data_IF_974882323429
#
_entry.id   IF_974882323429
#
_cell.length_a   1.000
_cell.length_b   1.000
_cell.length_c   1.000
_cell.angle_alpha   90.00
_cell.angle_beta   90.00
_cell.angle_gamma   90.00
#
_symmetry.space_group_name_H-M   'P 1'
#
loop_
_entity.id
_entity.type
_entity.pdbx_description
1 polymer ?
#
# COMPACT_ATOMS: atom_id res chain seq x y z
N UNK A 1 4.39 16.53 17.80
CA UNK A 1 4.29 16.25 16.69
C UNK A 1 3.50 14.99 16.23
N UNK A 2 2.43 14.54 15.33
CA UNK A 2 2.24 12.94 15.37
C UNK A 2 3.35 12.12 14.77
N UNK A 3 3.44 11.04 15.02
CA UNK A 3 4.62 10.28 14.54
C UNK A 3 3.96 9.01 14.16
N UNK A 4 4.10 8.05 13.38
CA UNK A 4 3.53 6.49 13.44
C UNK A 4 3.95 5.72 14.50
N UNK A 5 2.98 5.30 14.61
CA UNK A 5 3.72 4.13 15.95
C UNK A 5 4.60 3.24 15.35
N UNK A 6 5.28 2.50 16.10
CA UNK A 6 6.16 0.93 15.67
C UNK A 6 5.96 -0.13 16.47
N UNK A 7 5.30 -1.11 15.69
CA UNK A 7 4.55 -2.54 16.44
C UNK A 7 5.85 -3.41 16.29
N UNK A 8 6.37 -3.61 18.26
CA UNK A 8 7.02 -5.25 17.48
C UNK A 8 5.90 -6.28 17.02
N UNK A 9 6.17 -6.82 15.78
CA UNK A 9 5.46 -8.34 15.36
C UNK A 9 5.82 -9.07 15.79
N UNK A 10 7.56 -9.67 16.32
CA UNK A 10 8.12 -10.61 16.64
C UNK A 10 7.30 -11.97 17.65
N UNK A 11 6.37 -11.26 18.10
CA UNK A 11 5.42 -12.77 18.60
C UNK A 11 4.87 -13.55 17.37
N UNK A 12 4.29 -12.37 16.51
CA UNK A 12 3.39 -13.21 15.10
C UNK A 12 4.49 -12.96 14.08
N UNK A 13 5.91 -13.17 14.16
CA UNK A 13 6.27 -12.92 13.36
C UNK A 13 6.48 -14.08 11.76
N UNK A 14 6.81 -14.07 11.12
CA UNK A 14 6.72 -15.11 9.68
C UNK A 14 7.37 -16.39 10.22
N UNK A 15 8.46 -16.29 11.12
CA UNK A 15 9.15 -17.62 11.70
C UNK A 15 8.93 -17.95 12.61
N UNK A 16 7.53 -17.62 13.15
CA UNK A 16 6.89 -17.96 14.37
C UNK A 16 5.56 -19.15 14.02
N UNK A 17 5.51 -20.52 14.29
CA UNK A 17 4.48 -20.78 14.19
C UNK A 17 2.95 -20.76 14.56
N UNK A 18 2.18 -20.84 13.65
CA UNK A 18 0.87 -20.08 14.07
C UNK A 18 0.02 -21.01 14.98
N UNK A 19 -0.49 -20.29 15.92
CA UNK A 19 -1.14 -21.08 17.01
C UNK A 19 -0.05 -21.94 18.46
N UNK A 20 0.85 -20.97 18.44
CA UNK A 20 1.42 -20.96 19.79
C UNK A 20 2.06 -19.69 19.82
N UNK A 21 0.86 -18.69 19.31
CA UNK A 21 1.16 -17.58 20.29
C UNK A 21 -0.07 -17.35 21.58
N UNK A 22 0.10 -16.83 22.31
CA UNK A 22 -0.40 -16.27 23.40
C UNK A 22 -1.67 -15.19 23.19
N UNK A 23 -3.01 -15.77 23.94
CA UNK A 23 -3.85 -15.04 23.20
C UNK A 23 -4.00 -13.62 23.87
N UNK A 24 -3.30 -13.31 24.84
CA UNK A 24 -3.51 -11.92 25.73
C UNK A 24 -2.49 -11.48 24.77
N UNK A 25 -1.11 -11.75 24.64
CA UNK A 25 -0.33 -11.26 23.59
C UNK A 25 -1.04 -10.91 22.64
N UNK A 26 -1.84 -11.73 21.55
CA UNK A 26 -2.52 -11.52 20.21
C UNK A 26 -3.19 -10.41 20.28
N UNK A 27 -4.43 -10.45 21.31
CA UNK A 27 -4.79 -9.16 21.62
C UNK A 27 -4.07 -7.38 22.03
N UNK A 28 -2.92 -8.18 22.49
CA UNK A 28 -2.44 -6.57 22.59
C UNK A 28 -1.92 -6.09 21.65
N UNK A 29 -1.40 -6.85 20.46
CA UNK A 29 -0.71 -6.47 19.76
C UNK A 29 -2.11 -6.02 18.89
N UNK A 30 -3.06 -6.92 18.28
CA UNK A 30 -3.97 -6.19 18.26
C UNK A 30 -4.80 -5.23 18.09
N UNK A 31 -4.13 -4.42 19.03
CA UNK A 31 -4.84 -3.31 20.17
C UNK A 31 -4.12 -2.18 19.58
N UNK A 32 -2.97 -2.45 19.64
CA UNK A 32 -2.22 -1.47 19.12
C UNK A 32 -2.04 -0.89 18.05
N UNK A 33 -2.30 -2.05 16.74
CA UNK A 33 -2.55 -1.81 15.33
C UNK A 33 -3.56 -0.99 14.97
N UNK A 34 -4.54 -1.58 15.55
CA UNK A 34 -6.19 -0.92 15.55
C UNK A 34 -5.94 0.54 16.10
N UNK A 35 -5.41 0.27 17.23
CA UNK A 35 -5.19 2.23 17.26
C UNK A 35 -4.23 2.62 16.68
N UNK A 36 -3.46 2.38 16.12
CA UNK A 36 -2.61 3.14 14.74
C UNK A 36 -3.20 3.45 13.47
N UNK A 37 -4.34 2.68 13.18
CA UNK A 37 -5.11 3.19 12.27
C UNK A 37 -6.06 4.16 12.54
N UNK A 38 -6.81 3.90 13.63
CA UNK A 38 -7.85 4.92 13.97
C UNK A 38 -7.10 6.01 14.68
N UNK A 39 -5.51 6.17 14.51
CA UNK A 39 -5.02 7.70 14.95
C UNK A 39 -4.34 8.50 13.84
N UNK A 40 -3.10 7.26 13.52
CA UNK A 40 -2.32 8.09 12.21
C UNK A 40 -3.09 7.26 10.95
N UNK A 41 -3.52 6.36 10.68
CA UNK A 41 -3.92 5.62 10.10
C UNK A 41 -2.38 4.78 9.07
N UNK A 42 -1.41 4.66 9.86
CA UNK A 42 -0.36 4.22 9.77
C UNK A 42 0.12 3.53 10.39
N UNK A 43 1.39 2.47 10.25
CA UNK A 43 1.83 1.94 11.22
C UNK A 43 3.20 1.03 10.74
N UNK A 44 4.24 1.33 11.54
CA UNK A 44 5.35 0.01 11.35
C UNK A 44 5.43 -0.68 11.77
N UNK A 45 5.28 -1.89 11.73
CA UNK A 45 5.73 -3.85 12.44
C UNK A 45 7.54 -3.74 11.59
N UNK A 46 8.22 -3.60 12.74
CA UNK A 46 9.65 -4.18 13.46
C UNK A 46 9.54 -5.70 13.14
N UNK A 47 10.34 -6.96 13.46
CA UNK A 47 10.55 -7.78 13.38
C UNK A 47 9.71 -8.88 13.24
N UNK A 48 9.17 -8.23 11.77
CA UNK A 48 7.99 -8.75 10.83
C UNK A 48 8.69 -10.32 10.46
N UNK A 49 9.79 -10.62 10.54
CA UNK A 49 10.28 -12.19 9.99
C UNK A 49 10.27 -12.51 8.53
N UNK A 50 10.55 -11.33 7.67
CA UNK A 50 10.83 -11.02 6.40
C UNK A 50 12.51 -11.06 6.55
N UNK A 51 12.95 -12.23 5.57
CA UNK A 51 14.62 -12.19 5.83
C UNK A 51 14.84 -10.99 5.15
N UNK A 52 16.12 -11.05 5.58
CA UNK A 52 17.09 -9.95 5.14
C UNK A 52 17.69 -10.21 3.43
N UNK A 53 17.81 -11.55 3.50
CA UNK A 53 17.88 -11.73 1.73
C UNK A 53 17.21 -11.42 0.91
N UNK A 54 15.43 -11.74 1.42
CA UNK A 54 14.57 -11.32 0.58
C UNK A 54 14.53 -10.09 -0.14
N UNK A 55 14.74 -9.47 1.36
CA UNK A 55 14.33 -8.10 1.15
C UNK A 55 15.67 -7.25 -0.18
N UNK A 56 16.45 -7.57 0.22
CA UNK A 56 17.78 -7.36 -0.64
C UNK A 56 17.68 -7.92 -1.96
N UNK A 57 17.15 -9.38 -2.03
CA UNK A 57 16.96 -9.62 -3.45
C UNK A 57 15.71 -8.89 -3.94
N UNK A 58 14.42 -8.84 -3.34
CA UNK A 58 13.58 -7.95 -4.58
C UNK A 58 14.07 -6.55 -4.53
N UNK A 59 14.69 -5.70 -3.64
CA UNK A 59 15.23 -4.32 -4.25
C UNK A 59 16.49 -4.46 -5.33
N UNK A 60 17.08 -5.84 -5.68
CA UNK A 60 18.14 -5.59 -6.17
C UNK A 60 17.58 -5.99 -7.64
N UNK A 61 16.57 -7.14 -7.63
CA UNK A 61 15.81 -7.47 -8.77
C UNK A 61 15.38 -6.31 -9.41
N UNK A 62 14.47 -5.61 -8.81
CA UNK A 62 13.55 -4.20 -9.23
C UNK A 62 14.67 -3.20 -9.29
N UNK A 63 16.08 -2.83 -8.88
CA UNK A 63 16.97 -2.02 -9.60
C UNK A 63 17.26 -2.32 -10.78
N UNK A 64 17.74 -3.55 -11.19
CA UNK A 64 18.23 -4.03 -12.54
C UNK A 64 17.02 -4.28 -13.27
N UNK A 65 16.32 -4.34 -12.75
CA UNK A 65 14.55 -3.96 -13.83
C UNK A 65 14.88 -2.55 -14.34
N UNK A 66 15.09 -1.57 -13.32
CA UNK A 66 14.85 -0.57 -13.91
C UNK A 66 15.56 0.47 -14.42
N UNK A 67 17.22 -0.07 -14.14
CA UNK A 67 18.39 0.09 -14.79
C UNK A 67 18.18 -0.03 -16.37
N UNK A 68 17.68 -0.83 -16.65
CA UNK A 68 17.72 -1.33 -18.10
C UNK A 68 17.65 -0.32 -19.27
N UNK A 69 17.99 -0.49 -20.12
CA UNK A 69 17.72 0.50 -21.36
C UNK A 69 16.18 0.73 -21.50
N UNK A 70 15.51 1.62 -22.17
CA UNK A 70 14.41 2.13 -22.39
C UNK A 70 13.48 1.33 -23.27
N UNK A 71 14.10 0.78 -24.30
CA UNK A 71 13.68 -0.27 -25.31
C UNK A 71 13.77 -1.39 -24.71
N UNK A 72 14.38 -2.04 -23.95
CA UNK A 72 14.12 -3.45 -23.04
C UNK A 72 12.68 -3.11 -22.02
N UNK A 73 12.73 -2.24 -21.36
CA UNK A 73 11.76 -1.94 -20.73
C UNK A 73 10.24 -1.22 -21.47
N UNK A 74 10.32 -0.77 -22.38
CA UNK A 74 9.26 -0.93 -23.19
C UNK A 74 8.32 -1.79 -23.84
N UNK A 75 9.35 -3.52 -23.99
CA UNK A 75 8.57 -4.76 -24.21
C UNK A 75 7.81 -5.03 -23.20
N UNK A 76 8.15 -4.65 -21.91
CA UNK A 76 7.07 -4.94 -20.81
C UNK A 76 6.15 -4.05 -20.28
N UNK A 77 6.04 -3.05 -21.42
CA UNK A 77 5.22 -1.79 -21.18
C UNK A 77 3.78 -2.35 -20.95
N UNK A 78 3.01 -1.77 -19.87
CA UNK A 78 1.76 -2.01 -19.52
C UNK A 78 0.66 -1.75 -20.29
N UNK A 79 -0.34 -2.91 -20.91
CA UNK A 79 -0.98 -2.80 -22.20
C UNK A 79 -2.37 -1.90 -22.08
N UNK A 80 -3.11 -0.87 -22.86
CA UNK A 80 -3.74 0.22 -22.88
C UNK A 80 -4.95 -0.63 -22.35
N UNK A 81 -5.31 -1.49 -23.35
CA UNK A 81 -6.32 -2.09 -24.04
C UNK A 81 -6.32 -3.70 -23.11
N UNK A 82 -5.60 -3.81 -22.55
CA UNK A 82 -5.42 -5.40 -21.38
C UNK A 82 -6.50 -4.81 -20.34
N UNK A 83 -7.18 -5.59 -19.92
CA UNK A 83 -8.07 -5.72 -18.68
C UNK A 83 -6.58 -6.16 -17.31
N UNK A 84 -5.59 -6.20 -17.17
CA UNK A 84 -4.55 -6.91 -16.69
C UNK A 84 -3.90 -5.52 -16.43
N UNK A 85 -3.69 -5.02 -15.45
CA UNK A 85 -2.60 -3.78 -14.51
C UNK A 85 -1.57 -4.47 -14.72
N UNK A 86 -1.25 -5.53 -15.48
CA UNK A 86 0.20 -6.25 -15.36
C UNK A 86 1.38 -5.41 -16.35
N UNK A 87 2.68 -4.67 -15.65
CA UNK A 87 3.52 -4.47 -16.32
C UNK A 87 4.33 -3.03 -16.54
N UNK A 88 5.27 -2.54 -17.47
CA UNK A 88 6.06 -1.85 -16.87
C UNK A 88 4.89 -0.21 -17.32
N UNK A 89 5.30 0.89 -16.26
CA UNK A 89 4.55 2.20 -16.59
C UNK A 89 6.05 3.23 -16.46
N UNK A 90 6.18 3.75 -17.81
CA UNK A 90 6.98 4.88 -17.79
C UNK A 90 6.27 6.45 -17.16
N UNK A 91 7.58 6.89 -16.29
CA UNK A 91 7.54 8.66 -16.22
C UNK A 91 6.48 9.28 -16.48
N UNK A 92 5.94 10.41 -15.93
CA UNK A 92 5.02 10.77 -16.32
C UNK A 92 4.20 10.28 -17.17
N UNK A 93 3.19 9.09 -16.94
CA UNK A 93 2.44 8.25 -17.40
C UNK A 93 0.91 8.76 -16.62
N UNK A 94 1.19 8.10 -15.43
CA UNK A 94 0.27 8.53 -14.40
C UNK A 94 -0.22 9.93 -13.95
N UNK A 95 -1.26 9.73 -13.72
CA UNK A 95 -1.99 11.02 -12.60
C UNK A 95 -2.72 10.24 -11.56
N UNK A 96 -2.55 10.10 -10.35
CA UNK A 96 -3.35 9.75 -9.02
C UNK A 96 -3.72 10.82 -8.77
N UNK A 97 -3.34 12.34 -8.91
CA UNK A 97 -4.04 13.13 -7.68
C UNK A 97 -4.84 13.75 -8.79
N UNK A 98 -6.36 13.90 -9.17
CA UNK A 98 -7.18 14.77 -9.97
C UNK A 98 -6.35 16.28 -10.04
N UNK A 99 -6.49 16.85 -9.10
CA UNK A 99 -6.10 18.44 -8.50
C UNK A 99 -4.59 18.46 -8.72
N UNK A 100 -3.78 17.42 -9.41
CA UNK A 100 -2.63 18.10 -9.54
C UNK A 100 -2.34 18.11 -11.20
N UNK A 101 -2.13 19.56 -11.55
CA UNK A 101 -1.66 19.60 -13.22
C UNK A 101 -0.94 18.75 -13.96
N UNK A 102 0.51 18.36 -12.94
CA UNK A 102 1.62 17.29 -13.50
C UNK A 102 1.37 15.71 -13.48
N UNK A 103 1.93 15.09 -13.91
CA UNK A 103 2.25 13.59 -14.02
C UNK A 103 2.77 13.35 -12.72
N UNK A 104 2.83 11.87 -12.45
CA UNK A 104 3.48 11.28 -11.24
C UNK A 104 4.88 11.20 -12.06
N UNK A 105 6.00 11.87 -11.32
CA UNK A 105 7.69 11.25 -11.48
C UNK A 105 7.44 10.20 -10.81
N UNK A 106 7.35 9.10 -11.12
CA UNK A 106 7.79 7.94 -10.65
C UNK A 106 7.94 7.07 -12.07
N UNK A 107 8.13 5.74 -12.05
CA UNK A 107 7.99 4.53 -13.15
C UNK A 107 7.83 3.41 -11.85
N UNK A 108 6.60 2.89 -12.38
CA UNK A 108 6.72 1.45 -12.04
C UNK A 108 6.25 0.21 -12.81
N UNK A 109 6.54 -0.72 -12.07
CA UNK A 109 6.52 -2.15 -13.12
C UNK A 109 5.27 -2.83 -11.55
N UNK A 110 3.85 -3.04 -12.26
CA UNK A 110 2.77 -3.73 -11.91
C UNK A 110 2.88 -5.00 -12.21
N UNK A 111 3.25 -5.75 -10.68
CA UNK A 111 3.13 -7.24 -11.05
C UNK A 111 1.90 -8.23 -10.51
N UNK A 112 1.15 -8.88 -11.01
CA UNK A 112 -0.45 -9.35 -10.67
C UNK A 112 -0.93 -10.45 -11.06
N UNK A 113 -1.46 -11.58 -10.16
CA UNK A 113 -1.72 -12.59 -10.71
C UNK A 113 -3.57 -12.26 -10.19
N UNK A 114 -3.68 -12.48 -11.79
CA UNK A 114 -5.31 -11.46 -11.96
C UNK A 114 -5.53 -10.33 -11.00
N UNK A 115 -6.34 -9.63 -12.01
CA UNK A 115 -6.98 -7.89 -12.45
C UNK A 115 -7.27 -7.34 -11.36
N UNK A 116 -6.60 -5.60 -11.08
CA UNK A 116 -7.09 -4.92 -10.58
C UNK A 116 -5.68 -3.28 -11.02
N UNK A 117 -6.88 -2.17 -11.03
CA UNK A 117 -5.62 -1.02 -11.36
C UNK A 117 -5.66 0.10 -10.88
N UNK A 118 -5.40 0.61 -9.91
CA UNK A 118 -4.59 1.85 -8.85
C UNK A 118 -5.56 2.49 -8.60
N UNK A 119 -5.96 3.50 -7.31
CA UNK A 119 -6.85 4.13 -7.26
C UNK A 119 -6.47 5.71 -6.56
N UNK A 120 -6.97 6.65 -7.06
CA UNK A 120 -6.70 7.97 -6.20
C UNK A 120 -7.17 8.18 -4.75
N UNK A 121 -6.17 8.98 -4.10
CA UNK A 121 -7.37 9.70 -2.41
C UNK A 121 -7.85 10.74 -2.47
N UNK A 122 -9.16 11.18 -1.86
CA UNK A 122 -9.65 12.35 -1.48
C UNK A 122 -8.30 13.65 0.14
N UNK A 123 -9.55 14.22 0.62
CA UNK A 123 -8.91 15.34 1.21
C UNK A 123 -8.62 15.36 2.55
N UNK A 124 -7.45 15.76 3.40
CA UNK A 124 -6.75 15.50 4.51
C UNK A 124 -5.72 16.91 4.64
N UNK A 125 -6.22 17.65 5.47
CA UNK A 125 -5.41 19.26 5.25
C UNK A 125 -3.95 19.07 5.60
N UNK A 126 -3.73 18.05 6.62
CA UNK A 126 -2.06 17.88 7.05
C UNK A 126 -1.78 16.53 6.81
N UNK A 127 -0.18 16.58 6.26
CA UNK A 127 0.56 15.44 6.10
C UNK A 127 1.64 15.44 6.65
N UNK A 128 1.97 14.20 7.82
CA UNK A 128 3.16 13.78 8.52
C UNK A 128 4.15 12.89 7.81
N UNK A 129 5.52 13.35 7.93
CA UNK A 129 6.59 13.16 7.35
C UNK A 129 6.69 11.24 7.59
N UNK A 130 6.36 10.47 6.75
CA UNK A 130 6.79 8.76 7.03
C UNK A 130 8.38 8.58 6.56
N UNK A 131 9.02 9.13 8.03
CA UNK A 131 10.49 8.89 8.42
C UNK A 131 10.85 7.28 8.21
N UNK A 132 11.98 6.90 6.71
CA UNK A 132 12.33 5.32 7.07
C UNK A 132 13.21 4.90 8.32
N UNK A 133 12.37 3.67 8.73
CA UNK A 133 13.01 3.44 9.77
C UNK A 133 13.69 1.78 9.27
N UNK A 134 14.82 1.74 9.65
CA UNK A 134 15.79 0.47 8.94
C UNK A 134 15.05 -0.97 9.50
N UNK A 135 14.88 -1.74 8.97
CA UNK A 135 14.58 -3.29 9.13
C UNK A 135 12.35 -2.95 9.75
N UNK A 136 12.08 -2.13 9.09
CA UNK A 136 10.87 -1.86 9.06
C UNK A 136 9.61 -1.83 8.09
N UNK A 137 8.39 -2.61 8.15
CA UNK A 137 7.56 -2.09 6.80
C UNK A 137 6.46 -0.97 7.95
N UNK A 138 6.02 -0.24 6.41
CA UNK A 138 4.68 0.18 6.93
C UNK A 138 3.35 -0.31 6.10
N UNK A 139 2.79 -0.36 7.01
CA UNK A 139 1.17 -0.51 6.77
C UNK A 139 0.07 0.88 6.60
N UNK A 140 -0.23 0.14 5.84
CA UNK A 140 -1.73 0.85 5.96
C UNK A 140 -2.82 0.57 5.27
N UNK A 141 -4.13 0.98 5.55
CA UNK A 141 -5.34 0.47 5.58
C UNK A 141 -5.65 0.88 4.20
N UNK A 142 -6.71 0.28 3.09
CA UNK A 142 -7.27 0.78 1.76
C UNK A 142 -8.60 1.41 2.15
N UNK A 143 -9.11 1.52 1.28
CA UNK A 143 -10.42 2.18 1.52
C UNK A 143 -11.78 0.68 1.72
N UNK A 144 -11.46 -0.76 1.26
CA UNK A 144 -12.43 -1.38 1.45
C UNK A 144 -12.41 -1.66 3.17
N UNK A 145 -11.36 -1.95 3.57
CA UNK A 145 -11.19 -1.89 5.05
C UNK A 145 -12.01 -1.20 6.01
N UNK A 146 -11.75 0.84 5.35
CA UNK A 146 -12.34 1.34 5.90
C UNK A 146 -13.73 1.20 5.92
N UNK A 147 -14.39 1.01 4.69
CA UNK A 147 -15.91 0.63 4.31
C UNK A 147 -16.21 -0.94 5.19
N UNK A 148 -15.52 -2.04 5.75
CA UNK A 148 -15.79 -2.97 5.91
C UNK A 148 -15.74 -2.55 7.73
N UNK A 149 -15.18 -1.79 8.05
CA UNK A 149 -15.39 -1.59 9.42
C UNK A 149 -16.13 0.12 9.85
N UNK A 150 -17.06 0.05 8.92
CA UNK A 150 -17.82 1.74 9.42
C UNK A 150 -17.40 2.51 9.97
N UNK A 151 -16.10 2.78 9.33
CA UNK A 151 -15.14 4.16 9.66
C UNK A 151 -14.69 3.85 11.15
N UNK A 152 -14.36 2.61 11.94
CA UNK A 152 -13.75 2.24 12.95
C UNK A 152 -12.27 2.59 12.73
N UNK A 153 -11.47 1.97 11.45
CA UNK A 153 -10.68 2.00 10.95
C UNK A 153 -10.52 3.15 9.75
N UNK A 154 -9.47 3.94 9.60
CA UNK A 154 -9.08 5.26 8.56
C UNK A 154 -7.84 4.48 7.86
N UNK A 155 -8.41 4.76 6.38
CA UNK A 155 -8.18 4.57 5.11
C UNK A 155 -6.59 5.97 5.18
N UNK A 156 -5.31 5.93 5.61
CA UNK A 156 -4.60 7.07 5.45
C UNK A 156 -4.18 7.55 4.34
N UNK A 157 -4.36 8.96 4.51
CA UNK A 157 -3.98 9.53 2.59
C UNK A 157 -2.56 9.63 3.18
N UNK A 158 -1.76 9.56 1.81
CA UNK A 158 -0.24 9.67 1.83
C UNK A 158 -0.31 10.38 0.29
N UNK A 159 1.20 10.68 0.53
CA UNK A 159 1.87 11.26 -1.03
C UNK A 159 3.51 11.11 -0.62
N UNK A 160 3.95 11.02 -2.16
CA UNK A 160 5.35 10.74 -2.19
C UNK A 160 5.89 12.15 -2.83
N UNK A 161 6.63 12.32 -2.20
CA UNK A 161 6.99 14.04 -3.02
C UNK A 161 8.51 13.80 -3.02
N UNK A 162 8.77 14.22 -4.34
CA UNK A 162 10.56 14.62 -4.97
C UNK A 162 10.71 15.39 -3.32
N UNK A 163 12.35 14.89 -2.76
CA UNK A 163 12.83 15.79 -1.75
C UNK A 163 13.31 17.03 -1.74
N UNK A 164 12.69 17.73 -1.41
CA UNK A 164 13.20 19.69 -1.62
C UNK A 164 14.72 19.79 -2.06
N UNK A 165 15.77 18.92 -0.79
CA UNK A 165 17.00 18.78 -1.09
C UNK A 165 17.82 18.86 -2.83
N UNK A 166 18.30 19.46 -3.34
CA UNK A 166 18.58 18.67 -4.26
C UNK A 166 19.80 17.89 -4.36
N UNK A 167 20.74 17.59 -3.41
CA UNK A 167 21.08 16.15 -3.14
C UNK A 167 20.56 15.00 -3.43
N UNK A 168 19.48 15.03 -2.10
CA UNK A 168 18.27 13.75 -2.44
C UNK A 168 17.38 13.87 -3.34
N UNK A 169 17.32 14.69 -4.71
CA UNK A 169 16.07 14.71 -5.56
C UNK A 169 17.13 13.95 -6.63
N UNK A 170 18.11 14.33 -6.51
CA UNK A 170 19.46 13.74 -7.58
C UNK A 170 19.08 12.12 -7.14
N UNK A 171 18.83 11.28 -6.24
CA UNK A 171 19.14 10.46 -6.10
C UNK A 171 17.70 8.97 -5.93
N UNK A 172 17.59 8.14 -6.77
CA UNK A 172 16.37 7.56 -7.02
C UNK A 172 16.10 6.81 -5.40
N UNK A 173 14.50 6.94 -5.40
CA UNK A 173 13.96 6.37 -4.60
C UNK A 173 13.36 4.91 -4.75
N UNK A 174 14.17 3.71 -4.16
CA UNK A 174 12.90 2.68 -4.59
C UNK A 174 12.07 2.40 -3.28
N UNK A 175 10.50 1.95 -3.69
CA UNK A 175 9.68 1.27 -2.50
C UNK A 175 9.40 0.09 -3.47
N UNK A 176 8.32 -0.61 -2.77
CA UNK A 176 7.71 -1.81 -3.19
C UNK A 176 6.42 -1.55 -2.26
N UNK A 177 5.31 -1.23 -3.00
CA UNK A 177 4.38 -1.93 -2.62
C UNK A 177 3.43 -3.10 -2.58
N UNK A 178 2.76 -3.40 -1.74
CA UNK A 178 2.05 -4.42 -1.75
C UNK A 178 0.33 -4.07 -1.35
N UNK A 179 -0.31 -4.57 -2.48
CA UNK A 179 -1.60 -4.20 -2.27
C UNK A 179 -2.18 -5.45 -1.44
N UNK A 180 -3.15 -6.14 -0.63
CA UNK A 180 -3.91 -7.48 -0.18
C UNK A 180 -5.26 -6.60 -0.28
N UNK A 181 -6.13 -7.53 -1.32
CA UNK A 181 -7.52 -7.63 -0.78
C UNK A 181 -8.27 -8.53 -0.43
N UNK A 182 -9.85 -8.65 -0.06
CA UNK A 182 -10.16 -9.55 0.32
C UNK A 182 -10.54 -10.74 -1.22
N UNK A 183 -11.17 -11.48 -1.53
CA UNK A 183 -11.46 -12.81 -2.35
C UNK A 183 -12.65 -11.67 -3.70
N UNK A 184 -12.14 -11.49 -4.40
CA UNK A 184 -13.85 -10.90 -5.07
C UNK A 184 -14.87 -11.49 -4.79
N UNK A 185 -15.44 -12.43 -4.24
CA UNK A 185 -16.56 -12.68 -3.99
C UNK A 185 -17.32 -12.26 -2.40
N UNK A 186 -16.13 -11.77 -1.69
CA UNK A 186 -16.48 -12.09 -0.50
C UNK A 186 -16.95 -10.26 -0.49
N UNK A 187 -18.21 -10.34 0.72
CA UNK A 187 -19.53 -9.26 0.51
C UNK A 187 -18.63 -8.33 1.49
N UNK A 188 -18.43 -7.13 1.13
CA UNK A 188 -17.83 -5.82 2.08
C UNK A 188 -19.31 -5.20 2.64
N UNK A 189 -19.92 -6.24 3.76
CA UNK A 189 -20.99 -6.01 4.90
C UNK A 189 -20.46 -5.45 5.81
N UNK A 190 -20.79 -4.39 6.51
CA UNK A 190 -20.44 -3.46 7.70
C UNK A 190 -19.95 -4.81 9.13
N UNK A 191 -18.73 -5.00 9.53
CA UNK A 191 -18.64 -5.61 10.44
C UNK A 191 -19.45 -5.49 11.98
N UNK A 192 -19.31 -4.27 12.53
CA UNK A 192 -21.04 -4.00 13.41
C UNK A 192 -22.12 -4.37 13.12
N UNK A 193 -22.05 -4.96 11.84
CA UNK A 193 -24.18 -4.87 11.49
C UNK A 193 -24.65 -3.99 11.44
N UNK A 194 -24.22 -2.58 11.59
CA UNK A 194 -24.56 -1.42 10.84
C UNK A 194 -25.01 -1.37 9.61
N UNK A 195 -25.73 -0.15 8.71
CA UNK A 195 -25.89 -0.41 7.43
C UNK A 195 -25.47 0.99 6.92
N UNK A 196 -24.00 1.35 7.76
CA UNK A 196 -23.66 3.12 7.10
C UNK A 196 -23.03 2.66 5.91
N UNK A 197 -22.70 1.39 5.42
CA UNK A 197 -22.46 1.63 3.40
C UNK A 197 -23.27 0.16 3.10
N UNK A 198 -24.10 0.35 2.11
CA UNK A 198 -24.71 -0.94 2.00
C UNK A 198 -23.70 -1.86 0.88
N UNK A 199 -24.06 -3.10 1.35
CA UNK A 199 -23.30 -4.94 0.85
C UNK A 199 -22.58 -4.05 -0.38
N UNK A 200 -21.28 -5.00 -1.04
CA UNK A 200 -21.03 -5.07 -2.35
C UNK A 200 -19.76 -5.68 -2.47
N UNK A 201 -19.63 -6.81 -3.17
CA UNK A 201 -18.70 -7.40 -3.25
C UNK A 201 -17.01 -6.97 -3.18
N UNK A 202 -16.22 -7.39 -3.21
CA UNK A 202 -15.00 -6.89 -2.94
C UNK A 202 -14.36 -6.50 -4.22
N UNK A 203 -14.68 -7.64 -5.24
CA UNK A 203 -14.33 -7.00 -7.08
C UNK A 203 -14.89 -5.72 -7.11
N UNK A 204 -16.32 -5.29 -6.98
CA UNK A 204 -17.60 -4.29 -7.25
C UNK A 204 -16.64 -2.85 -6.89
N UNK A 205 -16.21 -3.39 -5.45
CA UNK A 205 -16.05 -1.96 -5.13
C UNK A 205 -14.85 -1.72 -5.52
N UNK A 206 -13.77 -2.54 -5.79
CA UNK A 206 -12.78 -2.08 -6.99
C UNK A 206 -12.99 -1.83 -8.09
N UNK A 207 -13.69 -2.12 -8.73
CA UNK A 207 -14.25 -1.63 -9.71
C UNK A 207 -14.74 -0.84 -9.82
N UNK A 208 -15.68 -0.39 -9.33
CA UNK A 208 -16.53 1.44 -8.72
C UNK A 208 -15.25 2.37 -8.56
N UNK A 209 -14.34 2.08 -7.55
CA UNK A 209 -12.90 2.96 -7.36
C UNK A 209 -12.45 3.37 -8.58
N UNK A 210 -12.12 2.18 -9.69
CA UNK A 210 -10.99 2.17 -10.50
C UNK A 210 -11.73 3.50 -11.71
N UNK A 211 -13.77 3.05 -11.70
CA UNK A 211 -13.71 3.81 -13.25
C UNK A 211 -14.52 5.08 -12.47
N UNK A 212 -14.31 5.67 -10.96
CA UNK A 212 -13.93 6.19 -10.77
C UNK A 212 -13.09 7.47 -10.64
N UNK A 213 -11.85 7.14 -11.54
CA UNK A 213 -10.56 7.66 -11.86
C UNK A 213 -10.42 8.00 -13.62
N UNK A 214 -10.37 7.10 -14.26
CA UNK A 214 -10.17 7.41 -15.21
C UNK A 214 -11.75 7.37 -16.18
#
# INVERSE_FOLDING_TARGET
MAVIPVVDFSPYSLNVERGMVDEELLISIAEQICHSFTDTGFVYLKNHGISKSDIESMFSTTKEFFEQPLDVKKRYAKNKDAKNNHGWVARETESLNPERKVKDYKESFDYQLQESKEVKPRSSEEYIPATPIPDTVVINLGDSMQRWTADKLVAGRHRVQVPPDEKKSKQGRQSIALFVHADDHVMLECLDKSNKYEPISSIDYLQMKFNQVY
#
